data_IF_431875465356
#
_entry.id   IF_431875465356
#
_cell.length_a   1.000
_cell.length_b   1.000
_cell.length_c   1.000
_cell.angle_alpha   90.00
_cell.angle_beta   90.00
_cell.angle_gamma   90.00
#
_symmetry.space_group_name_H-M   'P 1'
#
loop_
_entity.id
_entity.type
_entity.pdbx_description
1 polymer ?
#
# COMPACT_ATOMS: atom_id res chain seq x y z
N UNK A 1 -12.16 15.13 19.03
CA UNK A 1 -11.08 15.24 17.87
C UNK A 1 -11.57 14.60 16.23
N UNK A 2 -12.48 14.14 16.78
CA UNK A 2 -13.20 13.30 15.05
C UNK A 2 -13.83 14.01 14.06
N UNK A 3 -13.99 15.47 14.68
CA UNK A 3 -14.39 16.42 13.58
C UNK A 3 -13.65 16.80 12.59
N UNK A 4 -12.45 17.23 12.59
CA UNK A 4 -11.10 17.78 11.74
C UNK A 4 -11.46 17.20 10.56
N UNK A 5 -11.79 16.26 9.92
CA UNK A 5 -11.69 15.35 8.83
C UNK A 5 -12.97 14.75 8.32
N UNK A 6 -13.71 15.63 8.47
CA UNK A 6 -15.37 15.31 7.90
C UNK A 6 -15.23 16.01 6.66
N UNK A 7 -15.00 15.16 4.91
CA UNK A 7 -15.58 15.83 4.49
C UNK A 7 -16.91 16.83 4.40
N UNK A 8 -16.34 17.78 3.60
CA UNK A 8 -17.58 19.01 3.55
C UNK A 8 -17.87 19.17 2.33
N UNK A 9 -17.37 18.40 1.43
CA UNK A 9 -17.71 18.25 -0.48
C UNK A 9 -17.64 16.67 -0.86
N UNK A 10 -17.72 16.69 -1.80
CA UNK A 10 -17.24 14.90 -2.88
C UNK A 10 -17.76 14.99 -4.07
N UNK A 11 -17.58 14.78 -4.57
CA UNK A 11 -16.99 14.55 -5.90
C UNK A 11 -18.58 14.18 -6.58
N UNK A 12 -19.38 15.52 -7.96
CA UNK A 12 -20.49 15.45 -8.42
C UNK A 12 -21.12 14.27 -8.26
N UNK A 13 -22.05 13.46 -8.19
CA UNK A 13 -23.17 12.27 -8.66
C UNK A 13 -23.13 11.42 -7.54
N UNK A 14 -21.96 11.38 -6.04
CA UNK A 14 -22.10 10.64 -5.12
C UNK A 14 -22.86 11.52 -3.69
N UNK A 15 -23.61 11.16 -2.90
CA UNK A 15 -24.04 12.14 -1.78
C UNK A 15 -22.78 11.98 -0.45
N UNK A 16 -22.58 12.51 0.15
CA UNK A 16 -21.50 12.99 1.71
C UNK A 16 -21.43 11.58 1.72
N UNK A 17 -22.41 11.15 2.86
CA UNK A 17 -22.33 9.72 3.05
C UNK A 17 -21.19 8.53 2.23
N UNK A 18 -21.94 7.97 1.22
CA UNK A 18 -21.00 7.11 0.07
C UNK A 18 -19.56 7.96 -0.20
N UNK A 19 -19.39 9.18 -0.31
CA UNK A 19 -18.43 9.65 -0.69
C UNK A 19 -17.08 9.48 0.61
N UNK A 20 -17.80 9.35 1.80
CA UNK A 20 -16.67 9.55 2.80
C UNK A 20 -16.25 7.93 2.70
N UNK A 21 -17.62 6.99 2.94
CA UNK A 21 -17.57 6.01 2.98
C UNK A 21 -16.64 4.93 2.03
N UNK A 22 -16.39 5.78 0.72
CA UNK A 22 -15.46 5.07 -0.01
C UNK A 22 -14.20 5.70 0.11
N UNK A 23 -14.11 6.86 1.03
CA UNK A 23 -12.81 7.19 1.07
C UNK A 23 -12.13 6.28 2.08
N UNK A 24 -12.77 6.13 2.91
CA UNK A 24 -12.22 5.10 4.24
C UNK A 24 -12.11 3.23 3.50
N UNK A 25 -12.67 3.10 2.96
CA UNK A 25 -12.33 1.89 1.72
C UNK A 25 -11.12 1.89 1.39
N UNK A 26 -10.95 3.17 0.38
CA UNK A 26 -9.74 3.39 -0.05
C UNK A 26 -8.19 3.75 0.89
N UNK A 27 -8.56 4.34 1.92
CA UNK A 27 -7.85 4.59 2.98
C UNK A 27 -7.01 3.43 3.57
N UNK A 28 -7.82 2.16 4.08
CA UNK A 28 -7.29 0.79 3.86
C UNK A 28 -6.80 0.14 2.85
N UNK A 29 -7.06 0.76 1.32
CA UNK A 29 -5.99 -0.22 0.69
C UNK A 29 -4.74 1.10 0.31
N UNK A 30 -4.90 2.35 0.48
CA UNK A 30 -3.73 3.09 0.87
C UNK A 30 -2.59 2.72 2.08
N UNK A 31 -3.16 1.82 2.64
CA UNK A 31 -2.40 2.08 3.73
C UNK A 31 -1.82 0.58 3.55
N UNK A 32 -2.34 -0.57 2.44
CA UNK A 32 -1.93 -1.95 1.81
C UNK A 32 -1.10 -1.51 1.28
N UNK A 33 -1.27 -0.50 -0.08
CA UNK A 33 -0.30 -0.64 -1.29
C UNK A 33 1.06 0.18 -0.91
N UNK A 34 1.14 1.26 0.40
CA UNK A 34 2.35 1.83 0.95
C UNK A 34 3.12 0.65 1.56
N UNK A 35 2.09 -0.31 2.28
CA UNK A 35 3.19 -1.19 3.01
C UNK A 35 4.12 -2.06 1.83
N UNK A 36 2.87 -2.44 0.92
CA UNK A 36 3.62 -3.48 -0.62
C UNK A 36 4.97 -2.69 -0.86
N UNK A 37 4.71 -1.21 -1.20
CA UNK A 37 5.56 -0.81 -2.19
C UNK A 37 7.25 -0.93 -1.45
N UNK A 38 7.27 -0.93 0.11
CA UNK A 38 8.38 -1.04 0.70
C UNK A 38 8.34 -2.43 1.21
N UNK A 39 7.62 -3.40 0.89
CA UNK A 39 7.91 -4.94 1.51
C UNK A 39 8.69 -5.45 0.10
N UNK A 40 8.25 -4.94 -0.87
CA UNK A 40 8.54 -5.48 -2.18
C UNK A 40 9.82 -4.89 -2.65
N UNK A 41 10.34 -3.82 -2.27
CA UNK A 41 12.03 -2.81 -1.81
C UNK A 41 12.62 -3.82 -1.06
N UNK A 42 12.11 -4.24 0.37
CA UNK A 42 12.99 -4.80 1.35
C UNK A 42 13.32 -5.99 0.74
N UNK A 43 12.64 -6.72 -0.06
CA UNK A 43 12.71 -8.03 -0.80
C UNK A 43 14.01 -7.72 -1.73
N UNK A 44 13.89 -6.96 -2.74
CA UNK A 44 14.64 -6.39 -3.65
C UNK A 44 15.90 -6.57 -3.05
N UNK A 45 16.05 -5.76 -1.94
CA UNK A 45 17.36 -6.09 -1.69
C UNK A 45 17.95 -7.01 -0.64
N UNK A 46 17.21 -7.92 -0.10
CA UNK A 46 17.40 -8.81 0.89
C UNK A 46 17.22 -10.15 0.01
N UNK A 47 16.66 -10.39 -1.67
CA UNK A 47 17.34 -11.86 -1.95
C UNK A 47 18.33 -11.84 -2.35
N UNK A 48 18.91 -12.93 -2.25
CA UNK A 48 20.26 -13.99 -2.93
C UNK A 48 20.12 -15.78 -3.07
N UNK A 49 20.79 -15.72 -3.81
CA UNK A 49 21.23 -17.33 -4.71
C UNK A 49 20.99 -17.22 -6.17
N UNK A 50 20.81 -18.24 -6.64
CA UNK A 50 20.42 -18.52 -7.86
C UNK A 50 18.97 -18.07 -8.45
N UNK A 51 19.44 -17.25 -9.63
CA UNK A 51 18.48 -16.33 -10.15
C UNK A 51 18.27 -15.41 -9.33
N UNK A 52 19.15 -14.41 -8.59
CA UNK A 52 19.60 -13.38 -7.79
C UNK A 52 19.17 -12.19 -8.56
N UNK A 53 19.66 -12.11 -9.78
CA UNK A 53 19.49 -10.97 -10.54
C UNK A 53 18.27 -10.71 -11.38
N UNK A 54 17.58 -12.08 -11.63
CA UNK A 54 16.19 -12.16 -12.43
C UNK A 54 15.31 -11.40 -11.63
N UNK A 55 15.07 -11.92 -10.37
CA UNK A 55 14.11 -11.66 -9.16
C UNK A 55 14.18 -10.30 -8.92
N UNK A 56 15.80 -10.17 -8.46
CA UNK A 56 15.92 -8.35 -8.22
C UNK A 56 15.22 -7.40 -9.45
N UNK A 57 15.64 -7.41 -10.47
CA UNK A 57 14.82 -6.80 -11.61
C UNK A 57 13.86 -7.14 -12.22
N UNK A 58 13.41 -8.21 -11.41
CA UNK A 58 11.64 -8.71 -11.60
C UNK A 58 11.01 -7.86 -10.98
N UNK A 59 11.34 -7.08 -9.19
CA UNK A 59 10.97 -6.49 -8.41
C UNK A 59 10.34 -5.20 -8.44
N UNK A 60 11.60 -4.26 -9.42
CA UNK A 60 11.44 -3.47 -9.68
C UNK A 60 10.25 -2.44 -10.78
N UNK A 61 10.04 -3.20 -11.63
CA UNK A 61 8.49 -2.58 -12.43
C UNK A 61 7.39 -2.77 -11.62
N UNK A 62 7.35 -4.06 -10.65
CA UNK A 62 6.19 -4.16 -9.99
C UNK A 62 6.18 -2.98 -8.60
N UNK A 63 7.10 -2.72 -8.24
CA UNK A 63 7.57 -1.56 -7.22
C UNK A 63 7.09 -0.14 -7.83
N UNK A 64 7.35 0.39 -9.44
CA UNK A 64 6.99 1.20 -9.73
C UNK A 64 5.99 1.48 -9.76
N UNK A 65 5.27 0.10 -10.52
CA UNK A 65 3.78 0.04 -10.26
C UNK A 65 2.70 0.60 -9.04
N UNK A 66 3.67 -0.36 -8.21
CA UNK A 66 2.31 0.24 -7.05
C UNK A 66 2.44 1.46 -6.41
N UNK A 67 3.64 2.12 -6.40
CA UNK A 67 4.00 3.11 -6.60
C UNK A 67 2.65 4.64 -7.09
N UNK A 68 2.68 4.33 -8.05
CA UNK A 68 1.82 4.74 -9.16
C UNK A 68 0.55 4.87 -8.57
N UNK A 69 0.42 3.53 -7.97
CA UNK A 69 -1.45 2.67 -7.58
C UNK A 69 -1.57 3.94 -6.02
N UNK A 70 0.05 4.37 -5.39
CA UNK A 70 -0.22 4.39 -4.05
C UNK A 70 -0.70 6.46 -4.38
N UNK A 71 -0.27 6.52 -5.08
CA UNK A 71 -0.31 8.23 -5.67
C UNK A 71 -2.44 8.49 -6.18
N UNK A 72 -2.21 7.59 -7.06
CA UNK A 72 -3.40 7.43 -7.73
C UNK A 72 -5.06 7.34 -6.54
N UNK A 73 -4.41 6.41 -5.65
CA UNK A 73 -5.79 6.14 -4.78
C UNK A 73 -5.61 7.62 -3.91
N UNK A 74 -4.08 8.08 -3.72
CA UNK A 74 -4.51 9.02 -2.66
C UNK A 74 -5.09 10.00 -3.22
N UNK A 75 -4.80 10.76 -3.88
CA UNK A 75 -5.63 11.72 -5.11
C UNK A 75 -6.84 11.25 -5.40
N UNK A 76 -7.40 9.68 -5.35
CA UNK A 76 -8.97 9.52 -5.07
C UNK A 76 -9.48 10.31 -3.86
N UNK A 77 -8.58 10.08 -2.79
CA UNK A 77 -9.15 9.86 -1.32
C UNK A 77 -9.46 11.14 -1.10
N UNK A 78 -8.46 12.31 -1.60
CA UNK A 78 -8.58 13.93 -1.34
C UNK A 78 -9.37 14.36 -2.61
N UNK A 79 -9.92 13.41 -3.66
CA UNK A 79 -10.97 14.22 -4.89
C UNK A 79 -12.34 13.48 -3.93
N UNK A 80 -12.36 12.79 -2.73
CA UNK A 80 -13.70 12.51 -2.53
C UNK A 80 -13.79 13.90 -0.94
N UNK A 81 -13.08 14.49 -1.31
CA UNK A 81 -13.10 15.17 0.05
C UNK A 81 -12.23 14.93 1.28
N UNK A 82 -11.77 13.87 1.55
CA UNK A 82 -10.96 13.70 2.64
C UNK A 82 -9.44 13.69 2.95
N UNK A 83 -8.76 13.77 3.63
CA UNK A 83 -7.50 14.06 3.21
C UNK A 83 -6.89 12.42 3.64
N UNK A 84 -6.04 12.29 2.85
CA UNK A 84 -5.28 10.76 2.90
C UNK A 84 -4.35 10.79 3.88
N UNK A 85 -4.48 9.65 4.67
CA UNK A 85 -3.03 9.77 5.30
C UNK A 85 -2.08 8.53 4.84
N UNK A 86 -1.06 9.24 5.09
CA UNK A 86 0.11 8.61 4.02
C UNK A 86 1.66 7.91 5.41
N UNK A 87 1.63 8.72 6.47
CA UNK A 87 2.38 8.76 7.43
C UNK A 87 2.74 7.12 7.77
N UNK A 88 3.77 6.80 8.02
CA UNK A 88 4.59 5.61 8.40
C UNK A 88 3.51 4.98 10.20
N UNK A 89 3.64 6.14 10.76
CA UNK A 89 2.60 5.80 11.74
C UNK A 89 0.79 5.54 11.69
N UNK A 90 0.57 6.41 10.69
CA UNK A 90 -0.88 5.78 10.50
C UNK A 90 -0.74 4.21 10.29
N UNK A 91 -0.09 3.78 9.28
CA UNK A 91 -0.22 2.67 8.65
C UNK A 91 0.05 1.58 9.26
N UNK A 92 1.06 1.81 10.70
CA UNK A 92 1.40 0.73 11.52
C UNK A 92 -0.15 0.13 12.10
N UNK A 93 -0.80 1.60 13.22
CA UNK A 93 -2.15 2.24 13.91
C UNK A 93 -3.08 1.31 13.14
N UNK A 94 -3.24 1.18 11.88
CA UNK A 94 -4.29 0.68 11.45
C UNK A 94 -4.19 -0.58 10.47
N UNK A 95 -3.20 -1.11 10.50
CA UNK A 95 -3.20 -2.58 9.35
C UNK A 95 -3.67 -3.30 10.23
N UNK A 96 -4.34 -4.15 9.64
CA UNK A 96 -4.35 -5.76 10.00
C UNK A 96 -3.62 -6.71 9.93
N UNK A 97 -2.51 -7.00 9.50
CA UNK A 97 -1.26 -7.79 9.24
C UNK A 97 -0.25 -7.18 9.76
N UNK A 98 0.69 -8.50 10.35
CA UNK A 98 2.11 -7.95 10.83
C UNK A 98 3.20 -7.88 9.88
N UNK A 99 4.16 -7.53 10.08
CA UNK A 99 5.33 -7.19 9.24
C UNK A 99 5.82 -8.59 8.23
N UNK A 100 6.53 -7.92 7.28
CA UNK A 100 6.65 -9.17 6.26
C UNK A 100 8.68 -9.45 7.06
N UNK A 101 8.26 -10.57 7.80
CA UNK A 101 9.28 -11.09 8.18
C UNK A 101 10.55 -11.57 7.62
N UNK A 102 10.36 -11.79 6.59
CA UNK A 102 11.83 -12.31 6.34
C UNK A 102 12.77 -11.19 6.20
N UNK A 103 14.42 -11.11 6.57
CA UNK A 103 15.48 -10.58 6.36
C UNK A 103 16.00 -11.27 4.90
N UNK A 104 17.67 -11.27 4.84
CA UNK A 104 17.86 -11.93 3.80
C UNK A 104 17.52 -13.31 3.65
N UNK A 105 17.42 -14.01 2.29
CA UNK A 105 16.91 -15.04 2.10
C UNK A 105 16.89 -15.31 0.69
N UNK A 106 16.47 -16.50 0.58
CA UNK A 106 16.97 -17.26 -0.94
C UNK A 106 15.55 -16.65 -1.88
N UNK A 107 16.01 -16.79 -3.57
CA UNK A 107 15.29 -16.34 -4.16
C UNK A 107 13.13 -16.71 -3.86
N UNK A 108 13.57 -18.19 -3.89
CA UNK A 108 12.23 -19.32 -3.49
C UNK A 108 11.46 -18.69 -2.50
N UNK A 109 12.33 -18.46 -1.00
CA UNK A 109 11.62 -17.88 0.02
C UNK A 109 10.95 -16.26 0.03
N UNK A 110 11.76 -15.78 -0.56
CA UNK A 110 11.20 -14.46 -0.79
C UNK A 110 9.93 -14.68 -1.83
N UNK A 111 9.92 -15.68 -3.07
CA UNK A 111 8.86 -15.22 -3.43
C UNK A 111 7.33 -15.91 -3.24
N UNK A 112 8.00 -17.25 -2.31
CA UNK A 112 6.25 -18.02 -1.62
C UNK A 112 5.90 -17.00 -0.72
N UNK A 113 7.21 -16.30 0.50
CA UNK A 113 6.62 -15.61 1.38
C UNK A 113 6.28 -14.06 0.86
N UNK A 114 6.01 -13.83 -0.39
CA UNK A 114 5.26 -12.72 -1.56
C UNK A 114 4.14 -13.22 -1.80
N UNK A 115 3.64 -14.48 -1.96
CA UNK A 115 2.57 -14.86 -2.55
C UNK A 115 1.70 -15.00 -1.47
N UNK A 116 1.95 -15.11 -0.38
CA UNK A 116 1.15 -14.92 0.74
C UNK A 116 0.55 -13.43 0.86
N UNK A 117 1.32 -12.74 0.69
CA UNK A 117 0.98 -11.06 0.88
C UNK A 117 0.06 -10.99 -0.55
N UNK A 118 -0.21 -11.66 -1.65
CA UNK A 118 -1.31 -11.05 -2.50
C UNK A 118 -2.35 -11.97 -2.12
N UNK A 119 -2.56 -13.25 -1.90
CA UNK A 119 -3.89 -13.78 -1.57
C UNK A 119 -4.70 -13.25 -0.43
#
# INVERSE_FOLDING_TARGET
>A
MAEKNAAEYTVPGLSLSTGRRTAEILQGRLHAIIDLQLTLKHAHWNVVGPGFIGVHEMLDPQIELVRAMVDVVAERIATLGVSPAGTPGALVAARTWDDYTLGRATTLEHLAALDLVYD
#
